data_IF_637045758658
#
_entry.id   IF_637045758658
#
_cell.length_a   1.000
_cell.length_b   1.000
_cell.length_c   1.000
_cell.angle_alpha   90.00
_cell.angle_beta   90.00
_cell.angle_gamma   90.00
#
_symmetry.space_group_name_H-M   'P 1'
#
loop_
_entity.id
_entity.type
_entity.pdbx_description
1 polymer ?
#
# COMPACT_ATOMS: atom_id res chain seq x y z
N UNK A 1 3.41 -10.63 14.09
CA UNK A 1 3.88 -9.24 13.80
C UNK A 1 3.47 -8.00 13.71
N UNK A 2 3.88 -7.12 14.25
CA UNK A 2 3.56 -6.01 14.50
C UNK A 2 3.61 -4.90 13.61
N UNK A 3 2.09 -4.35 13.26
CA UNK A 3 2.20 -3.18 12.36
C UNK A 3 3.00 -1.85 13.36
N UNK A 4 3.71 -1.35 12.15
CA UNK A 4 4.34 -0.20 12.70
C UNK A 4 3.50 0.87 13.15
N UNK A 5 4.02 1.85 13.99
CA UNK A 5 2.72 3.02 14.55
C UNK A 5 2.43 3.80 12.82
N UNK A 6 0.46 4.20 12.97
CA UNK A 6 0.22 4.85 11.85
C UNK A 6 1.46 5.90 11.44
N UNK A 7 2.20 6.89 12.15
CA UNK A 7 3.11 8.07 11.85
C UNK A 7 4.05 7.37 10.91
N UNK A 8 4.70 6.54 11.19
CA UNK A 8 5.40 5.90 10.12
C UNK A 8 5.07 5.31 8.99
N UNK A 9 3.71 5.19 8.45
CA UNK A 9 3.40 5.50 7.40
C UNK A 9 3.79 6.32 6.26
N UNK A 10 4.15 5.76 5.29
CA UNK A 10 4.34 7.39 4.09
C UNK A 10 2.92 6.83 3.16
N UNK A 11 2.33 7.82 3.08
CA UNK A 11 0.81 8.13 1.96
C UNK A 11 1.37 8.03 0.81
N UNK A 12 0.74 7.55 -0.33
CA UNK A 12 0.52 7.66 -1.67
C UNK A 12 -0.74 7.25 -2.02
N UNK A 13 -0.98 8.40 -3.11
CA UNK A 13 -2.83 8.45 -2.96
C UNK A 13 -2.65 8.06 -5.24
N UNK A 14 -3.00 7.20 -5.72
CA UNK A 14 -2.80 6.56 -6.93
C UNK A 14 -4.23 6.96 -7.56
N UNK A 15 -5.10 7.28 -7.19
CA UNK A 15 -6.55 7.54 -7.84
C UNK A 15 -6.39 8.73 -9.00
N UNK A 16 -5.43 9.30 -8.67
CA UNK A 16 -5.29 10.37 -9.90
C UNK A 16 -4.62 9.93 -11.21
N UNK A 17 -3.46 8.82 -11.03
CA UNK A 17 -2.56 8.06 -12.11
C UNK A 17 -3.61 7.07 -12.65
N UNK A 18 -4.58 5.81 -11.64
CA UNK A 18 -5.67 5.82 -12.57
C UNK A 18 -6.89 6.36 -13.59
N UNK A 19 -6.86 7.62 -12.60
CA UNK A 19 -8.12 8.74 -13.31
C UNK A 19 -7.28 8.82 -15.17
N UNK A 20 -6.17 9.30 -15.16
CA UNK A 20 -5.25 9.38 -16.13
C UNK A 20 -5.09 8.46 -17.40
N UNK A 21 -5.55 6.76 -16.71
CA UNK A 21 -5.13 5.62 -17.26
C UNK A 21 -3.74 5.41 -17.40
N UNK A 22 -2.91 5.63 -16.04
CA UNK A 22 -1.95 5.21 -15.57
C UNK A 22 -1.34 4.22 -14.99
N UNK A 23 -0.41 3.29 -15.22
CA UNK A 23 -0.58 2.15 -14.04
C UNK A 23 0.48 2.58 -13.04
N UNK A 24 -0.26 2.15 -11.75
CA UNK A 24 0.54 2.76 -10.57
C UNK A 24 1.67 1.91 -9.69
N UNK A 25 1.32 0.64 -10.12
CA UNK A 25 2.17 -0.64 -9.67
C UNK A 25 3.65 -0.41 -9.56
N UNK A 26 4.54 0.00 -10.62
CA UNK A 26 5.55 0.78 -10.40
C UNK A 26 5.89 1.56 -9.71
N UNK A 27 5.40 2.75 -9.69
CA UNK A 27 5.65 3.37 -8.59
C UNK A 27 4.89 3.06 -7.11
N UNK A 28 4.50 2.14 -6.53
CA UNK A 28 4.42 1.57 -5.63
C UNK A 28 5.54 0.39 -5.68
N UNK A 29 6.00 -0.01 -6.13
CA UNK A 29 6.95 -0.94 -5.98
C UNK A 29 8.36 -0.06 -5.49
N UNK A 30 8.32 1.09 -6.07
CA UNK A 30 9.50 1.74 -5.48
C UNK A 30 9.50 2.03 -4.14
N UNK A 31 8.46 2.52 -3.71
CA UNK A 31 8.33 3.14 -2.74
C UNK A 31 7.86 1.97 -1.48
N UNK A 32 7.57 0.23 -1.95
CA UNK A 32 7.69 -0.10 -1.34
C UNK A 32 9.10 -1.16 -0.85
N UNK A 33 9.75 -1.15 -1.53
CA UNK A 33 11.17 -1.37 -1.96
C UNK A 33 12.25 -0.20 -0.80
N UNK A 34 11.91 1.10 -0.95
CA UNK A 34 12.66 1.51 0.17
C UNK A 34 11.80 1.95 1.28
N UNK A 35 11.13 1.26 1.95
CA UNK A 35 10.85 0.92 2.92
C UNK A 35 12.00 0.27 4.04
N UNK A 36 12.03 0.92 5.32
CA UNK A 36 12.57 0.47 6.29
C UNK A 36 12.04 -0.70 7.39
N UNK A 37 12.53 -1.26 8.10
CA UNK A 37 11.80 -2.29 8.79
C UNK A 37 10.80 -1.78 9.91
N UNK A 38 10.75 -0.10 9.94
CA UNK A 38 9.50 0.26 10.67
C UNK A 38 9.34 1.13 10.26
N UNK A 39 9.15 1.37 8.73
CA UNK A 39 7.89 1.92 7.91
C UNK A 39 6.87 1.25 7.58
N UNK A 40 5.72 1.94 7.23
CA UNK A 40 4.65 1.29 5.72
C UNK A 40 4.49 2.29 4.85
N UNK A 41 3.83 1.83 4.31
CA UNK A 41 3.20 2.60 2.90
C UNK A 41 1.63 2.41 2.87
N UNK A 42 0.88 3.33 2.89
CA UNK A 42 -0.58 3.62 2.69
C UNK A 42 -0.88 3.87 0.99
N UNK A 43 -1.46 3.15 0.44
CA UNK A 43 -2.03 3.49 -1.10
C UNK A 43 -3.37 3.43 -0.75
N UNK A 44 -3.93 4.78 -1.32
CA UNK A 44 -5.14 5.12 -1.50
C UNK A 44 -5.31 4.92 -2.80
N UNK A 45 -6.58 3.63 -3.04
CA UNK A 45 -7.10 3.67 -4.70
C UNK A 45 -7.90 3.87 -4.40
N UNK A 46 -8.93 3.51 -5.87
CA UNK A 46 -10.45 4.63 -6.18
C UNK A 46 -11.34 2.72 -5.55
N UNK A 47 -10.32 1.42 -5.95
CA UNK A 47 -11.08 0.65 -5.65
C UNK A 47 -10.46 -0.51 -4.70
N UNK A 48 -10.52 -1.76 -4.13
CA UNK A 48 -9.88 -2.39 -3.40
C UNK A 48 -8.87 -3.07 -4.67
N UNK A 49 -7.81 -2.88 -4.60
CA UNK A 49 -6.46 -3.80 -5.67
C UNK A 49 -5.97 -5.43 -4.90
N UNK A 50 -7.10 -6.31 -5.07
CA UNK A 50 -7.18 -7.20 -5.01
C UNK A 50 -5.55 -8.09 -5.07
N UNK A 51 -5.39 -7.84 -6.72
CA UNK A 51 -4.28 -8.29 -7.13
C UNK A 51 -2.65 -7.90 -6.97
N UNK A 52 -2.59 -6.49 -6.09
CA UNK A 52 -1.72 -5.95 -5.82
C UNK A 52 -1.46 -6.71 -4.20
N UNK A 53 -2.41 -6.62 -3.20
CA UNK A 53 -2.17 -7.29 -2.17
C UNK A 53 -2.24 -8.73 -2.27
N UNK A 54 -2.25 -9.66 -3.42
CA UNK A 54 -1.97 -10.86 -3.24
C UNK A 54 -0.57 -11.36 -3.66
N UNK A 55 0.01 -10.20 -4.63
CA UNK A 55 1.42 -10.30 -5.02
C UNK A 55 2.36 -9.60 -4.04
N UNK A 56 2.12 -8.65 -2.92
CA UNK A 56 2.83 -8.41 -1.88
C UNK A 56 2.99 -8.94 -1.10
N UNK A 57 1.93 -9.81 -0.74
CA UNK A 57 1.94 -10.75 0.51
C UNK A 57 2.72 -12.09 -0.25
N UNK A 58 2.52 -12.41 -1.22
CA UNK A 58 3.36 -13.42 -1.73
C UNK A 58 4.87 -13.02 -1.48
N UNK A 59 5.16 -11.99 -1.21
CA UNK A 59 6.86 -11.07 -1.83
C UNK A 59 7.27 -11.05 -0.06
N UNK A 60 6.30 -11.21 1.02
CA UNK A 60 6.78 -10.98 2.42
C UNK A 60 6.63 -9.99 2.88
N UNK A 61 5.50 -9.29 2.39
CA UNK A 61 4.88 -7.66 3.01
C UNK A 61 3.00 -8.37 3.63
N UNK A 62 3.15 -7.63 4.74
CA UNK A 62 1.76 -7.44 5.31
C UNK A 62 0.82 -6.66 5.16
N UNK A 63 0.02 -7.14 4.88
CA UNK A 63 -1.30 -5.95 4.54
C UNK A 63 -2.33 -5.85 5.33
N UNK A 64 -2.98 -4.77 5.88
CA UNK A 64 -3.95 -3.99 6.41
C UNK A 64 -5.19 -3.50 5.10
N UNK A 65 -6.21 -3.26 5.10
CA UNK A 65 -7.09 -2.87 4.44
C UNK A 65 -8.34 -2.03 5.34
N UNK A 66 -8.88 -0.82 4.46
CA UNK A 66 -9.63 0.33 5.81
C UNK A 66 -10.04 0.47 4.37
N UNK A 67 -11.73 0.62 4.85
CA UNK A 67 -12.20 1.64 4.02
C UNK A 67 -11.92 3.18 4.42
N UNK A 68 -11.98 4.28 3.54
CA UNK A 68 -11.68 5.48 3.39
C UNK A 68 -13.47 6.43 3.27
N UNK A 69 -13.21 7.55 2.99
CA UNK A 69 -14.41 8.29 2.75
C UNK A 69 -14.98 8.00 1.52
N UNK A 70 -16.26 7.20 1.35
CA UNK A 70 -17.27 7.25 0.33
C UNK A 70 -16.29 6.27 -0.57
N UNK A 71 -16.13 6.42 -1.59
CA UNK A 71 -15.32 4.87 -2.83
C UNK A 71 -13.79 4.45 -1.98
N UNK A 72 -13.15 5.20 -1.25
CA UNK A 72 -11.78 4.93 -0.91
C UNK A 72 -11.21 4.38 -0.46
N UNK A 73 -10.25 3.41 -0.49
CA UNK A 73 -9.44 1.95 0.04
C UNK A 73 -8.19 2.69 0.12
N UNK A 74 -8.06 2.40 1.37
CA UNK A 74 -6.20 2.48 2.20
C UNK A 74 -6.49 1.04 2.44
N UNK A 75 -4.72 0.87 1.66
CA UNK A 75 -3.99 -0.05 1.79
C UNK A 75 -2.99 0.10 2.30
N UNK A 76 -2.87 -0.48 3.66
CA UNK A 76 -1.38 -0.13 4.71
C UNK A 76 -0.22 -1.67 4.20
N UNK A 77 0.72 -1.27 4.00
CA UNK A 77 1.65 -2.15 3.19
C UNK A 77 2.53 -2.09 4.49
N UNK A 78 3.15 -2.81 4.83
CA UNK A 78 4.62 -3.28 5.53
C UNK A 78 5.58 -4.24 5.74
N UNK A 79 6.55 -4.26 5.95
CA UNK A 79 7.87 -5.61 5.93
C UNK A 79 6.76 -6.72 7.07
N UNK A 80 6.99 -7.61 7.02
CA UNK A 80 6.80 -8.81 8.06
C UNK A 80 8.03 -9.12 8.50
N UNK A 81 8.47 -8.60 9.81
CA UNK A 81 9.62 -9.32 10.20
C UNK A 81 10.10 -10.55 10.34
N UNK A 82 10.81 -10.99 9.52
CA UNK A 82 11.31 -12.36 9.72
C UNK A 82 11.69 -13.22 11.17
#
# INVERSE_FOLDING_TARGET
MNMPPINHFKRFDVREIIQRGGEPFPEIRQRVDALKPDEGLIVVAPFLPSPLIEKLTSEGFSSKVERGHGADWMIYFWRAAA
#
